data_IF_288656006586
#
_entry.id   IF_288656006586
#
_cell.length_a   1.000
_cell.length_b   1.000
_cell.length_c   1.000
_cell.angle_alpha   90.00
_cell.angle_beta   90.00
_cell.angle_gamma   90.00
#
_symmetry.space_group_name_H-M   'P 1'
#
loop_
_entity.id
_entity.type
_entity.pdbx_description
1 polymer ?
#
# COMPACT_ATOMS: atom_id res chain seq x y z
N UNK A 1 18.01 -3.64 -16.66
CA UNK A 1 16.63 -4.45 -17.18
C UNK A 1 15.49 -4.87 -15.90
N UNK A 2 14.38 -4.00 -15.89
CA UNK A 2 13.69 -3.65 -15.32
C UNK A 2 12.53 -4.56 -15.25
N UNK A 3 12.19 -5.48 -14.34
CA UNK A 3 11.69 -7.14 -14.29
C UNK A 3 10.47 -6.65 -14.58
N UNK A 4 9.45 -6.02 -14.35
CA UNK A 4 8.28 -4.94 -14.45
C UNK A 4 8.34 -4.24 -15.98
N UNK A 5 8.87 -4.10 -16.43
CA UNK A 5 8.37 -2.80 -17.78
C UNK A 5 8.92 -4.39 -18.79
N UNK A 6 9.90 -5.33 -18.55
CA UNK A 6 9.94 -6.36 -19.56
C UNK A 6 8.63 -7.23 -19.36
N UNK A 7 8.43 -7.69 -18.26
CA UNK A 7 6.89 -8.46 -18.25
C UNK A 7 5.76 -7.49 -19.21
N UNK A 8 5.28 -6.11 -18.77
CA UNK A 8 4.35 -5.25 -19.72
C UNK A 8 4.38 -5.27 -21.11
N UNK A 9 6.10 -5.14 -21.37
CA UNK A 9 6.26 -5.41 -23.18
C UNK A 9 5.72 -6.69 -23.64
N UNK A 10 6.22 -7.83 -23.00
CA UNK A 10 5.72 -9.15 -23.50
C UNK A 10 4.39 -9.25 -23.68
N UNK A 11 3.59 -8.88 -22.60
CA UNK A 11 1.98 -9.06 -22.46
C UNK A 11 1.33 -8.01 -23.91
N UNK A 12 2.32 -6.78 -24.00
CA UNK A 12 1.67 -5.64 -25.48
C UNK A 12 2.28 -6.20 -26.25
N UNK A 13 3.68 -6.89 -26.57
CA UNK A 13 3.34 -7.80 -28.22
C UNK A 13 2.55 -8.77 -28.47
N UNK A 14 2.27 -9.61 -27.32
CA UNK A 14 1.16 -10.25 -27.56
C UNK A 14 -0.17 -10.03 -28.02
N UNK A 15 -0.55 -9.08 -27.23
CA UNK A 15 -1.70 -8.52 -27.74
C UNK A 15 -1.75 -7.54 -29.14
N UNK A 16 -0.37 -7.09 -29.74
CA UNK A 16 -0.04 -6.78 -31.26
C UNK A 16 -0.40 -8.07 -32.05
N UNK A 17 0.10 -8.75 -31.81
CA UNK A 17 0.07 -10.24 -32.89
C UNK A 17 -1.42 -10.98 -33.02
N UNK A 18 -2.33 -10.70 -32.10
CA UNK A 18 -3.76 -11.14 -32.20
C UNK A 18 -4.11 -9.35 -32.87
N UNK A 19 -4.24 -8.47 -32.74
CA UNK A 19 -5.26 -7.70 -33.62
C UNK A 19 -5.77 -6.83 -31.86
N UNK A 20 -5.44 -7.11 -30.77
CA UNK A 20 -6.06 -6.60 -29.36
C UNK A 20 -5.68 -5.55 -28.87
N UNK A 21 -4.61 -4.89 -29.28
CA UNK A 21 -3.98 -3.37 -28.88
C UNK A 21 -4.69 -2.38 -29.08
N UNK A 22 -5.49 -2.35 -29.27
CA UNK A 22 -6.30 -1.35 -29.16
C UNK A 22 -7.53 -1.16 -28.19
N UNK A 23 -8.04 -2.70 -27.76
CA UNK A 23 -9.20 -2.72 -27.06
C UNK A 23 -8.96 -3.32 -25.54
N UNK A 24 -7.49 -3.74 -25.41
CA UNK A 24 -7.44 -4.55 -24.21
C UNK A 24 -5.72 -3.65 -24.11
N UNK A 25 -5.57 -4.08 -22.68
CA UNK A 25 -4.71 -2.82 -21.95
C UNK A 25 -3.30 -4.17 -21.37
N UNK A 26 -2.12 -3.81 -21.23
CA UNK A 26 -1.26 -5.27 -20.96
C UNK A 26 -1.52 -5.42 -18.92
N UNK A 27 -2.44 -4.38 -18.19
CA UNK A 27 -3.03 -4.44 -16.75
C UNK A 27 -3.90 -4.99 -17.20
N UNK A 28 -4.59 -5.70 -17.89
CA UNK A 28 -6.22 -6.19 -17.96
C UNK A 28 -5.50 -7.90 -17.40
N UNK A 29 -4.29 -7.99 -17.79
CA UNK A 29 -3.84 -9.68 -17.41
C UNK A 29 -2.57 -9.84 -16.26
N UNK A 30 -1.99 -8.95 -15.91
CA UNK A 30 -1.08 -8.48 -15.28
C UNK A 30 -1.26 -6.61 -14.38
N UNK A 31 -1.47 -7.05 -13.98
CA UNK A 31 -1.42 -5.81 -12.33
C UNK A 31 -0.23 -6.54 -10.95
N UNK A 32 0.04 -5.68 -10.28
CA UNK A 32 0.92 -5.97 -9.71
C UNK A 32 0.41 -4.76 -8.23
N UNK A 33 0.52 -5.32 -6.70
CA UNK A 33 -0.68 -4.43 -5.64
C UNK A 33 1.01 -4.60 -4.54
N UNK A 34 0.89 -3.54 -3.88
CA UNK A 34 0.95 -3.34 -2.80
C UNK A 34 0.39 -3.91 -1.23
N UNK A 35 0.71 -4.25 -0.46
CA UNK A 35 -0.04 -4.32 0.76
C UNK A 35 0.27 -3.64 1.97
N UNK A 36 -0.71 -2.79 2.42
CA UNK A 36 -0.26 -1.66 3.73
C UNK A 36 -1.41 -2.02 4.60
N UNK A 37 -0.83 -1.79 6.00
CA UNK A 37 -1.72 -2.22 7.20
C UNK A 37 -2.24 -0.47 7.43
N UNK A 38 -3.20 0.23 7.59
CA UNK A 38 -3.95 0.55 8.73
C UNK A 38 -4.82 0.81 10.03
N UNK A 39 -3.61 0.84 11.26
CA UNK A 39 -4.16 0.88 12.30
C UNK A 39 -5.26 2.11 12.76
N UNK A 40 -5.92 1.89 13.62
CA UNK A 40 -6.74 3.14 14.16
C UNK A 40 -5.92 3.45 15.62
N UNK A 41 -6.06 4.31 16.22
CA UNK A 41 -5.41 4.79 17.45
C UNK A 41 -6.18 3.99 18.32
N UNK A 42 -5.63 3.56 19.28
CA UNK A 42 -6.33 2.64 20.50
C UNK A 42 -6.55 3.82 21.65
N UNK A 43 -8.16 3.80 21.34
CA UNK A 43 -8.57 4.99 22.21
C UNK A 43 -8.39 4.71 23.75
N UNK A 44 -8.12 3.40 24.18
CA UNK A 44 -7.91 2.92 25.90
C UNK A 44 -6.31 3.85 25.98
N UNK A 45 -5.55 4.26 25.34
CA UNK A 45 -4.29 4.70 25.40
C UNK A 45 -4.34 6.46 25.56
N UNK A 46 -5.52 6.65 25.16
CA UNK A 46 -5.54 8.21 25.63
C UNK A 46 -6.45 8.57 26.49
N UNK A 47 -7.20 7.76 26.94
CA UNK A 47 -7.37 8.03 28.52
C UNK A 47 -6.66 8.48 29.38
N UNK A 48 -6.16 10.18 29.57
CA UNK A 48 -5.60 10.69 30.92
C UNK A 48 -5.74 10.20 32.39
N UNK A 49 -5.32 8.89 32.76
CA UNK A 49 -5.77 8.82 34.37
C UNK A 49 -5.40 9.97 34.89
N UNK A 50 -6.05 10.95 35.41
CA UNK A 50 -6.54 11.86 36.44
C UNK A 50 -5.86 11.62 37.73
N UNK A 51 -4.42 10.48 37.82
CA UNK A 51 -3.69 10.74 39.15
C UNK A 51 -3.21 11.96 39.71
N UNK A 52 -4.10 12.73 40.37
CA UNK A 52 -3.37 13.63 40.97
C UNK A 52 -2.93 12.89 42.23
N UNK A 53 -1.64 12.81 42.30
CA UNK A 53 -0.96 12.20 43.55
C UNK A 53 0.40 13.37 43.71
N UNK A 54 -0.03 14.24 45.11
CA UNK A 54 1.09 14.80 45.43
C UNK A 54 2.47 14.27 46.00
N UNK A 55 3.53 15.06 45.70
CA UNK A 55 4.89 14.31 46.77
C UNK A 55 5.15 15.69 46.81
N UNK A 56 5.87 16.34 47.65
CA UNK A 56 6.24 17.70 47.89
C UNK A 56 7.65 17.15 48.19
N UNK A 57 9.03 17.84 47.56
CA UNK A 57 10.12 18.01 47.51
C UNK A 57 10.89 19.05 48.14
N UNK A 58 11.02 19.60 49.37
CA UNK A 58 11.49 20.85 49.90
C UNK A 58 12.74 20.71 49.39
N UNK A 59 13.28 22.36 49.48
CA UNK A 59 14.80 22.80 49.23
C UNK A 59 15.53 22.76 48.00
#
# INVERSE_FOLDING_TARGET
HMTMEMMYERIYKALEEVGLEKTCHPRDYLTFFCLGNRETEDRNISSPSLNADNSSTPQ
#
